data_IF_258790733000
#
_entry.id   IF_258790733000
#
_cell.length_a   1.000
_cell.length_b   1.000
_cell.length_c   1.000
_cell.angle_alpha   90.00
_cell.angle_beta   90.00
_cell.angle_gamma   90.00
#
_symmetry.space_group_name_H-M   'P 1'
#
loop_
_entity.id
_entity.type
_entity.pdbx_description
1 polymer ?
#
# COMPACT_ATOMS: atom_id res chain seq x y z
N UNK A 1 -1.81 -1.55 39.62
CA UNK A 1 -2.84 -1.91 38.64
C UNK A 1 -2.04 -0.91 36.95
N UNK A 2 -1.19 -0.81 37.03
CA UNK A 2 -0.44 -0.50 35.72
C UNK A 2 0.55 -1.82 35.26
N UNK A 3 1.05 -3.14 35.88
CA UNK A 3 1.47 -4.17 35.37
C UNK A 3 0.31 -5.38 34.22
N UNK A 4 -0.52 -4.59 34.45
CA UNK A 4 -1.88 -5.98 33.32
C UNK A 4 -1.34 -5.57 31.64
N UNK A 5 -0.47 -4.93 31.03
CA UNK A 5 -0.32 -4.66 30.09
C UNK A 5 0.56 -5.40 29.26
N UNK A 6 1.84 -5.80 30.26
CA UNK A 6 2.30 -6.80 29.15
C UNK A 6 2.14 -8.06 29.03
N UNK A 7 0.67 -8.11 28.33
CA UNK A 7 0.44 -9.68 28.09
C UNK A 7 0.68 -9.88 26.65
N UNK A 8 1.63 -10.72 25.84
CA UNK A 8 2.43 -10.76 25.04
C UNK A 8 1.67 -10.87 24.13
N UNK A 9 -0.11 -10.44 23.80
CA UNK A 9 -0.53 -9.93 22.30
C UNK A 9 -1.09 -9.02 22.49
N UNK A 10 -1.09 -7.76 22.67
CA UNK A 10 -1.57 -6.50 23.22
C UNK A 10 -1.19 -5.81 21.25
N UNK A 11 0.07 -5.96 20.69
CA UNK A 11 0.13 -5.23 19.30
C UNK A 11 -0.40 -6.28 18.70
N UNK A 12 -0.49 -7.23 18.92
CA UNK A 12 -1.46 -8.40 17.62
C UNK A 12 -3.41 -7.93 17.65
N UNK A 13 -3.65 -7.22 19.01
CA UNK A 13 -4.90 -6.59 19.07
C UNK A 13 -5.14 -5.42 18.40
N UNK A 14 -4.04 -4.97 18.70
CA UNK A 14 -3.98 -3.55 17.88
C UNK A 14 -4.21 -3.42 16.35
N UNK A 15 -3.38 -4.40 15.37
CA UNK A 15 -3.20 -4.80 14.72
C UNK A 15 -4.56 -4.97 14.12
N UNK A 16 -4.81 -5.99 14.38
CA UNK A 16 -6.73 -6.91 14.14
C UNK A 16 -7.76 -5.48 14.27
N UNK A 17 -7.52 -4.70 15.34
CA UNK A 17 -8.45 -3.27 15.46
C UNK A 17 -8.17 -2.19 14.16
N UNK A 18 -6.80 -2.06 14.00
CA UNK A 18 -6.28 -1.31 12.62
C UNK A 18 -7.15 -1.77 11.46
N UNK A 19 -6.35 -2.86 11.13
CA UNK A 19 -7.46 -3.68 10.15
C UNK A 19 -9.12 -3.30 10.07
N UNK A 20 -9.86 -3.62 10.86
CA UNK A 20 -10.98 -3.70 11.48
C UNK A 20 -11.60 -1.90 11.20
N UNK A 21 -10.58 -1.07 11.69
CA UNK A 21 -11.03 -0.06 11.08
C UNK A 21 -11.22 0.77 10.04
N UNK A 22 -9.57 0.52 9.61
CA UNK A 22 -9.50 0.50 7.41
C UNK A 22 -10.84 -0.17 7.28
N UNK A 23 -11.23 -1.59 7.18
CA UNK A 23 -12.21 -1.91 6.34
C UNK A 23 -13.53 -1.25 6.73
N UNK A 24 -13.97 -0.79 8.19
CA UNK A 24 -15.06 -0.20 8.85
C UNK A 24 -15.07 1.43 7.55
N UNK A 25 -13.94 1.69 7.84
CA UNK A 25 -13.98 3.17 6.67
C UNK A 25 -13.35 3.21 5.12
N UNK A 26 -13.67 1.85 4.68
CA UNK A 26 -13.58 2.03 3.22
C UNK A 26 -14.98 1.46 3.07
N UNK A 27 -15.57 1.03 3.77
CA UNK A 27 -17.02 0.75 3.89
C UNK A 27 -18.11 1.82 3.83
N UNK A 28 -17.56 2.89 4.38
CA UNK A 28 -18.41 4.01 4.77
C UNK A 28 -17.84 4.65 3.38
N UNK A 29 -16.96 4.71 2.84
CA UNK A 29 -16.42 5.23 1.35
C UNK A 29 -16.97 4.48 0.02
N UNK A 30 -17.87 3.48 0.54
CA UNK A 30 -19.07 2.92 -0.44
C UNK A 30 -17.68 1.71 -1.24
N UNK A 31 -16.33 1.43 -0.91
CA UNK A 31 -15.50 0.75 -1.33
C UNK A 31 -16.31 -0.91 -1.51
N UNK A 32 -16.29 -1.23 -2.99
CA UNK A 32 -16.50 -2.65 -2.66
C UNK A 32 -15.93 -3.37 -2.19
N UNK A 33 -16.22 -4.79 -1.50
CA UNK A 33 -15.81 -5.86 -1.33
C UNK A 33 -14.51 -6.54 -1.53
N UNK A 34 -15.36 -6.84 -3.12
CA UNK A 34 -14.11 -7.42 -4.24
C UNK A 34 -15.01 -7.03 -5.37
N UNK A 35 -14.20 -7.71 -6.65
CA UNK A 35 -14.42 -7.38 -7.67
C UNK A 35 -16.27 -7.71 -7.97
N UNK A 36 -17.14 -6.70 -8.51
CA UNK A 36 -17.94 -6.84 -9.25
C UNK A 36 -19.04 -7.68 -9.91
N UNK A 37 -17.48 -8.21 -10.73
CA UNK A 37 -17.67 -9.53 -11.29
C UNK A 37 -17.62 -10.70 -10.59
N UNK A 38 -18.22 -11.17 -9.31
CA UNK A 38 -18.07 -12.23 -9.15
C UNK A 38 -16.99 -13.61 -8.68
N UNK A 39 -16.23 -13.16 -8.87
CA UNK A 39 -14.87 -13.70 -8.95
C UNK A 39 -13.78 -12.97 -8.30
N UNK A 40 -13.21 -14.12 -7.57
CA UNK A 40 -11.66 -13.68 -6.86
C UNK A 40 -10.79 -14.10 -7.42
N UNK A 41 -9.49 -12.74 -7.91
CA UNK A 41 -8.41 -13.89 -8.63
C UNK A 41 -7.04 -13.30 -7.01
N UNK A 42 -6.26 -13.92 -7.10
CA UNK A 42 -4.96 -13.89 -6.19
C UNK A 42 -4.14 -12.73 -7.29
N UNK A 43 -4.03 -12.47 -8.31
CA UNK A 43 -3.23 -11.99 -9.31
C UNK A 43 -4.06 -11.58 -10.32
N UNK A 44 -3.95 -10.34 -11.13
CA UNK A 44 -4.03 -9.07 -12.31
C UNK A 44 -3.33 -8.25 -12.26
N UNK A 45 -2.16 -8.67 -14.03
CA UNK A 45 -1.30 -8.75 -14.47
C UNK A 45 -1.61 -7.06 -15.37
N UNK A 46 -2.78 -7.14 -16.06
CA UNK A 46 -3.05 -6.06 -16.79
C UNK A 46 -3.00 -4.27 -15.55
N UNK A 47 -2.09 -3.48 -15.61
CA UNK A 47 -2.64 -2.40 -14.79
C UNK A 47 -3.30 -1.36 -15.02
N UNK A 48 -3.74 -1.72 -16.39
CA UNK A 48 -4.50 -0.62 -17.48
C UNK A 48 -6.12 -1.39 -17.36
N UNK A 49 -6.49 -2.37 -16.54
CA UNK A 49 -7.87 -3.21 -16.91
C UNK A 49 -8.32 -2.87 -15.24
N UNK A 50 -9.88 -2.73 -15.82
CA UNK A 50 -10.73 -2.34 -15.06
C UNK A 50 -10.68 -3.50 -13.49
N UNK A 51 -10.08 -3.88 -13.69
CA UNK A 51 -9.65 -5.04 -12.53
C UNK A 51 -8.46 -4.79 -11.73
N UNK A 52 -7.49 -4.24 -12.51
CA UNK A 52 -7.12 -3.92 -11.29
C UNK A 52 -7.38 -2.61 -10.13
N UNK A 53 -6.78 -3.10 -9.25
CA UNK A 53 -7.36 -2.86 -7.27
C UNK A 53 -8.42 -3.32 -6.81
N UNK A 54 -9.18 -4.56 -7.65
CA UNK A 54 -10.43 -5.26 -7.72
C UNK A 54 -10.10 -6.53 -6.74
N UNK A 55 -8.92 -7.16 -6.79
CA UNK A 55 -8.70 -8.62 -6.43
C UNK A 55 -7.60 -8.14 -5.42
N UNK A 56 -6.96 -9.50 -5.15
CA UNK A 56 -5.99 -9.26 -3.85
C UNK A 56 -4.72 -9.01 -4.05
N UNK A 57 -3.81 -9.28 -5.48
CA UNK A 57 -3.31 -8.48 -5.50
C UNK A 57 -2.89 -7.95 -7.12
N UNK A 58 -2.19 -7.41 -7.36
CA UNK A 58 -1.61 -6.64 -8.95
C UNK A 58 -0.30 -5.90 -9.00
N UNK A 59 0.43 -5.04 -9.74
CA UNK A 59 1.25 -4.66 -10.23
C UNK A 59 1.62 -3.57 -9.20
N UNK A 60 0.72 -3.21 -8.83
CA UNK A 60 0.58 -1.80 -7.78
C UNK A 60 1.24 -2.43 -5.74
N UNK A 61 0.61 -3.69 -6.17
CA UNK A 61 1.02 -4.18 -4.59
C UNK A 61 2.63 -4.39 -4.74
N UNK A 62 3.47 -4.42 -5.55
CA UNK A 62 5.03 -4.20 -5.39
C UNK A 62 5.23 -2.27 -4.74
N UNK A 63 4.48 -1.35 -4.77
CA UNK A 63 4.45 -0.09 -4.26
C UNK A 63 4.23 -0.22 -2.93
N UNK A 64 3.24 -0.64 -2.42
CA UNK A 64 2.98 -1.19 -1.02
C UNK A 64 3.73 -2.17 -0.10
N UNK A 65 4.71 -3.24 -0.82
CA UNK A 65 5.74 -4.09 -0.27
C UNK A 65 6.62 -2.91 -0.34
N UNK A 66 6.64 -1.80 -1.22
CA UNK A 66 8.17 -0.90 -0.92
C UNK A 66 7.60 0.23 0.20
N UNK A 67 6.33 0.90 0.82
CA UNK A 67 5.64 1.27 1.83
C UNK A 67 6.57 0.68 2.71
N UNK A 68 6.18 -0.66 3.13
CA UNK A 68 7.30 -1.57 3.72
C UNK A 68 8.26 -1.57 4.10
N UNK A 69 9.41 -1.29 2.90
CA UNK A 69 10.41 -1.16 3.05
C UNK A 69 10.85 0.14 3.68
N UNK A 70 10.66 1.09 3.18
CA UNK A 70 10.61 2.76 3.71
C UNK A 70 10.14 2.81 5.00
N UNK A 71 8.93 2.23 5.28
CA UNK A 71 8.47 2.60 7.26
C UNK A 71 9.12 1.31 7.94
N UNK A 72 9.80 0.09 7.27
CA UNK A 72 10.71 -0.21 8.45
C UNK A 72 11.60 0.69 9.07
N UNK A 73 11.79 1.23 7.95
CA UNK A 73 13.15 2.60 8.52
C UNK A 73 12.45 3.60 9.03
N UNK A 74 11.27 4.22 8.53
CA UNK A 74 10.94 5.75 9.21
C UNK A 74 10.56 5.05 10.71
N UNK A 75 9.58 4.37 10.78
CA UNK A 75 9.14 3.86 12.09
C UNK A 75 10.30 3.26 12.77
N UNK A 76 11.37 2.87 12.28
CA UNK A 76 12.38 2.22 13.09
C UNK A 76 13.02 3.37 14.12
N UNK A 77 13.11 4.37 13.28
CA UNK A 77 13.78 6.10 13.69
C UNK A 77 12.98 6.38 14.78
N UNK A 78 11.70 6.63 14.25
CA UNK A 78 10.79 7.49 15.28
C UNK A 78 10.22 6.93 16.37
N UNK A 79 10.19 5.41 16.32
CA UNK A 79 10.08 4.48 17.73
C UNK A 79 11.17 3.69 17.72
N UNK A 80 12.56 4.12 17.88
CA UNK A 80 13.43 3.50 18.05
C UNK A 80 13.68 2.66 19.61
N UNK A 81 12.66 3.12 20.18
CA UNK A 81 12.48 2.48 22.15
C UNK A 81 11.75 1.51 22.18
N UNK A 82 10.51 1.55 21.02
CA UNK A 82 8.97 0.22 21.26
C UNK A 82 9.79 -0.56 20.92
N UNK A 83 9.15 -1.97 21.21
CA UNK A 83 9.68 -3.23 21.23
C UNK A 83 8.99 -3.64 19.20
N UNK A 84 9.70 -4.44 19.03
CA UNK A 84 9.58 -4.56 17.19
C UNK A 84 7.94 -5.13 17.20
N UNK A 85 7.49 -5.65 17.97
CA UNK A 85 5.55 -5.68 17.66
C UNK A 85 4.88 -4.38 17.49
N UNK A 86 5.46 -3.73 18.42
CA UNK A 86 4.64 -2.67 18.12
C UNK A 86 5.21 -1.31 17.14
N UNK A 87 6.09 -1.58 16.69
CA UNK A 87 6.97 -0.61 15.04
C UNK A 87 6.31 -1.51 14.30
N UNK A 88 5.89 -2.82 14.27
CA UNK A 88 5.29 -3.36 13.13
C UNK A 88 3.64 -3.00 12.88
N UNK A 89 2.94 -2.90 14.22
CA UNK A 89 1.48 -2.15 14.14
C UNK A 89 1.95 -0.93 13.61
N UNK A 90 3.03 0.20 14.44
CA UNK A 90 2.56 1.58 13.77
C UNK A 90 2.89 1.39 12.55
N UNK A 91 3.72 0.58 11.12
CA UNK A 91 4.06 0.70 10.40
C UNK A 91 2.33 0.38 9.78
N UNK A 92 1.71 -0.69 10.05
CA UNK A 92 0.95 -0.66 9.13
C UNK A 92 -0.10 -0.60 9.51
N UNK A 93 -0.41 0.53 11.10
CA UNK A 93 -1.33 2.10 11.12
C UNK A 93 -1.20 3.05 10.25
N UNK A 94 -0.06 3.33 9.43
CA UNK A 94 0.20 4.28 8.31
C UNK A 94 -0.16 4.07 7.39
N UNK A 95 0.04 2.60 7.00
CA UNK A 95 -0.47 2.05 5.39
C UNK A 95 -1.88 1.82 5.42
N UNK A 96 -2.04 1.54 6.71
CA UNK A 96 -4.28 1.71 6.52
C UNK A 96 -4.31 2.89 6.56
N UNK A 97 -4.20 3.82 6.95
CA UNK A 97 -4.06 5.53 6.78
C UNK A 97 -3.98 5.74 5.19
N UNK A 98 -2.92 5.32 4.67
CA UNK A 98 -2.73 5.32 3.28
C UNK A 98 -4.03 4.96 2.32
N UNK A 99 -4.19 3.87 2.64
CA UNK A 99 -5.31 2.96 1.85
C UNK A 99 -6.71 3.88 2.56
N UNK A 100 -6.90 4.30 3.56
CA UNK A 100 -8.01 5.37 3.61
C UNK A 100 -7.97 6.52 2.81
N UNK A 101 -6.88 7.36 3.22
CA UNK A 101 -6.64 8.57 2.15
C UNK A 101 -6.78 8.30 0.69
N UNK A 102 -6.04 7.14 0.16
CA UNK A 102 -6.31 6.85 -1.37
C UNK A 102 -7.12 6.79 -2.17
N UNK A 103 -8.34 6.09 -1.10
CA UNK A 103 -9.28 5.77 -1.30
C UNK A 103 -10.12 6.57 -1.77
N UNK A 104 -10.23 7.36 -1.01
CA UNK A 104 -10.88 9.35 -0.76
C UNK A 104 -10.98 9.68 -2.22
N UNK A 105 -12.33 10.11 -2.61
CA UNK A 105 -12.61 10.83 -3.47
C UNK A 105 -11.71 11.76 -4.17
N UNK A 106 -11.09 12.51 -3.04
CA UNK A 106 -10.52 13.46 -3.17
C UNK A 106 -9.08 12.84 -3.93
N UNK A 107 -8.36 11.93 -3.67
CA UNK A 107 -7.10 11.03 -4.05
C UNK A 107 -7.32 10.24 -5.53
N UNK A 108 -8.73 9.64 -5.38
CA UNK A 108 -9.59 9.07 -6.54
C UNK A 108 -9.23 10.02 -8.01
N UNK A 109 -10.05 11.03 -8.11
CA UNK A 109 -10.10 12.15 -8.91
C UNK A 109 -8.86 12.31 -8.97
N UNK A 110 -7.89 12.60 -8.38
CA UNK A 110 -6.60 13.62 -8.33
C UNK A 110 -5.95 12.23 -9.33
N UNK A 111 -5.85 11.04 -9.04
CA UNK A 111 -4.90 10.11 -9.99
C UNK A 111 -5.76 10.16 -11.33
N UNK A 112 -7.00 9.97 -11.48
CA UNK A 112 -7.85 10.33 -12.98
C UNK A 112 -7.27 11.68 -13.78
N UNK A 113 -7.16 12.48 -13.42
CA UNK A 113 -6.56 13.69 -13.63
C UNK A 113 -5.61 13.61 -13.84
N UNK A 114 -4.23 13.51 -12.94
CA UNK A 114 -2.91 13.25 -13.19
C UNK A 114 -2.18 12.27 -13.78
N UNK A 115 -2.94 10.77 -13.62
CA UNK A 115 -1.84 9.74 -14.22
C UNK A 115 -2.80 8.92 -15.36
N UNK A 116 -2.20 8.01 -15.59
CA UNK A 116 -2.54 7.17 -16.66
C UNK A 116 -4.26 6.13 -16.33
N UNK A 117 -4.37 6.24 -15.29
CA UNK A 117 -5.37 5.72 -14.34
C UNK A 117 -7.00 5.89 -14.89
N UNK A 118 -7.30 5.30 -15.81
CA UNK A 118 -8.24 5.98 -16.75
C UNK A 118 -9.31 4.88 -16.49
N UNK A 119 -9.93 5.42 -15.47
CA UNK A 119 -11.38 4.10 -14.84
C UNK A 119 -10.90 3.71 -13.68
N UNK A 120 -9.89 4.42 -12.82
CA UNK A 120 -9.71 3.84 -11.48
C UNK A 120 -10.29 3.85 -10.66
N UNK A 121 -11.33 3.68 -10.25
CA UNK A 121 -12.50 3.44 -8.80
C UNK A 121 -12.46 4.02 -7.72
N UNK A 122 -11.14 3.66 -7.72
CA UNK A 122 -10.25 3.18 -5.58
C UNK A 122 -10.82 1.51 -5.90
N UNK A 123 -9.88 1.04 -5.24
CA UNK A 123 -9.72 -0.48 -4.58
C UNK A 123 -10.99 -0.99 -3.77
N UNK A 124 -11.14 -2.52 -4.06
CA UNK A 124 -11.87 -3.19 -3.49
C UNK A 124 -11.16 -3.45 -2.04
N UNK A 125 -11.89 -3.53 -1.13
CA UNK A 125 -11.67 -4.05 0.56
C UNK A 125 -11.05 -5.15 0.66
N UNK A 126 -10.77 -5.92 0.11
CA UNK A 126 -9.83 -7.42 -0.71
C UNK A 126 -8.27 -6.54 -0.91
N UNK A 127 -8.17 -5.96 -1.88
CA UNK A 127 -7.41 -5.52 -2.49
C UNK A 127 -6.51 -4.59 -1.73
N UNK A 128 -6.90 -3.45 -0.55
CA UNK A 128 -6.15 -2.88 0.49
C UNK A 128 -6.25 -3.60 1.93
N UNK A 129 -6.29 -4.99 1.92
CA UNK A 129 -5.65 -5.78 2.67
C UNK A 129 -4.66 -6.59 2.36
N UNK A 130 -4.83 -6.92 1.04
CA UNK A 130 -3.59 -7.30 0.51
C UNK A 130 -2.50 -6.27 0.16
N UNK A 131 -2.68 -4.95 0.09
CA UNK A 131 -1.69 -4.28 -0.04
C UNK A 131 -0.97 -3.80 1.09
N UNK A 132 -2.11 -3.83 2.53
CA UNK A 132 -1.22 -4.24 4.16
C UNK A 132 -0.62 -5.25 4.50
N UNK A 133 -1.08 -6.47 3.26
CA UNK A 133 -0.43 -7.09 3.82
C UNK A 133 1.07 -7.21 3.12
N UNK A 134 1.30 -6.70 1.87
CA UNK A 134 2.20 -6.52 0.76
C UNK A 134 3.66 -5.82 1.58
N UNK A 135 2.85 -4.34 2.32
CA UNK A 135 3.71 -3.95 3.83
C UNK A 135 4.02 -4.73 4.51
N UNK A 136 3.36 -5.11 5.36
CA UNK A 136 4.25 -6.34 6.07
C UNK A 136 5.24 -6.94 5.64
N UNK A 137 4.63 -7.77 4.95
CA UNK A 137 5.93 -8.58 3.87
C UNK A 137 7.00 -7.85 3.70
N UNK A 138 7.10 -6.84 3.41
CA UNK A 138 8.37 -5.50 3.15
C UNK A 138 9.17 -5.26 4.14
N UNK A 139 8.06 -4.71 5.10
CA UNK A 139 8.48 -4.82 6.49
C UNK A 139 9.53 -5.75 6.97
N UNK A 140 9.16 -7.37 6.96
CA UNK A 140 9.86 -8.18 7.56
C UNK A 140 10.95 -8.26 6.68
N UNK A 141 11.03 -8.31 5.01
CA UNK A 141 12.21 -8.39 4.55
C UNK A 141 13.40 -7.45 4.54
N UNK A 142 12.80 -6.52 4.46
CA UNK A 142 13.67 -4.74 5.02
C UNK A 142 14.39 -5.33 6.87
N UNK A 143 13.91 -6.00 7.47
CA UNK A 143 14.54 -6.42 8.89
C UNK A 143 15.61 -6.92 8.88
N UNK A 144 15.26 -8.25 7.82
CA UNK A 144 16.28 -9.18 7.51
C UNK A 144 17.01 -9.26 6.88
N UNK A 145 16.93 -8.08 5.53
CA UNK A 145 17.71 -8.07 4.81
C UNK A 145 19.26 -6.90 5.31
N UNK A 146 18.75 -5.89 6.16
CA UNK A 146 19.46 -4.88 6.27
C UNK A 146 19.56 -3.58 5.35
N UNK A 147 19.76 -2.37 5.96
CA UNK A 147 19.84 -1.39 5.37
C UNK A 147 20.49 -0.80 3.92
N UNK A 148 21.52 -1.38 3.67
CA UNK A 148 22.39 -1.44 1.94
C UNK A 148 21.61 -2.14 1.05
N UNK A 149 21.04 -3.52 1.65
CA UNK A 149 20.01 -4.65 0.69
C UNK A 149 18.75 -3.79 0.11
N UNK A 150 18.11 -3.31 1.09
CA UNK A 150 16.83 -2.62 1.01
C UNK A 150 16.68 -1.59 -0.16
N UNK A 151 17.83 -0.72 0.07
CA UNK A 151 17.54 0.16 -0.90
C UNK A 151 17.94 -0.27 -2.22
N UNK A 152 18.82 -1.32 -2.64
CA UNK A 152 19.06 -1.76 -3.52
C UNK A 152 18.10 -2.67 -4.13
N UNK A 153 17.09 -3.41 -3.58
CA UNK A 153 15.54 -3.95 -3.67
C UNK A 153 14.38 -2.82 -3.59
N UNK A 154 14.76 -1.78 -3.07
CA UNK A 154 13.47 -0.80 -3.33
C UNK A 154 13.81 -0.13 -4.95
N UNK A 155 14.71 0.02 -5.77
CA UNK A 155 15.21 0.83 -6.58
C UNK A 155 15.23 -0.64 -7.35
N UNK A 156 15.69 -1.55 -7.54
CA UNK A 156 15.13 -2.79 -8.48
C UNK A 156 14.10 -3.22 -9.05
N UNK A 157 12.61 -2.61 -7.94
CA UNK A 157 11.76 -2.92 -7.95
C UNK A 157 11.31 -1.48 -8.87
N UNK A 158 11.34 -0.47 -8.10
CA UNK A 158 11.52 0.45 -9.25
C UNK A 158 11.64 0.47 -10.73
N UNK A 159 12.37 0.14 -11.10
CA UNK A 159 13.13 0.11 -12.19
C UNK A 159 12.19 -1.15 -13.02
N UNK A 160 11.97 -2.34 -12.35
CA UNK A 160 11.50 -3.20 -12.28
C UNK A 160 9.88 -2.73 -12.91
N UNK A 161 9.21 -1.82 -12.22
CA UNK A 161 7.84 -1.70 -12.75
C UNK A 161 7.77 -0.24 -13.76
N UNK A 162 8.72 0.56 -13.69
CA UNK A 162 8.82 1.56 -14.77
C UNK A 162 9.22 0.71 -16.46
N UNK A 163 10.07 -0.11 -16.19
CA UNK A 163 9.73 -1.22 -17.50
C UNK A 163 8.78 -2.01 -17.78
N UNK A 164 7.71 -2.64 -17.18
CA UNK A 164 6.80 -3.65 -17.45
C UNK A 164 5.45 -2.96 -17.66
N UNK A 165 5.04 -1.60 -16.47
CA UNK A 165 4.08 -0.81 -16.28
C UNK A 165 4.19 0.47 -16.44
N UNK A 166 5.04 1.01 -16.69
CA UNK A 166 5.63 2.71 -17.00
C UNK A 166 4.93 3.43 -15.77
N UNK A 167 4.99 2.95 -14.88
CA UNK A 167 4.64 3.47 -13.50
C UNK A 167 5.40 2.67 -12.57
N UNK A 168 5.48 3.41 -11.29
CA UNK A 168 6.54 2.87 -9.78
C UNK A 168 5.82 3.60 -8.82
N UNK A 169 6.10 3.04 -7.62
CA UNK A 169 6.02 4.14 -6.17
C UNK A 169 6.41 5.77 -6.16
N UNK A 170 7.81 6.38 -6.94
CA UNK A 170 8.27 7.55 -7.01
C UNK A 170 7.37 8.02 -8.01
N UNK A 171 7.02 7.41 -9.11
CA UNK A 171 6.51 8.12 -10.10
C UNK A 171 5.10 8.33 -9.78
N UNK A 172 4.30 7.50 -9.23
CA UNK A 172 3.00 7.67 -8.43
C UNK A 172 2.93 8.91 -7.63
N UNK A 173 3.76 8.78 -6.79
CA UNK A 173 3.72 9.76 -5.94
C UNK A 173 4.17 10.91 -6.15
N UNK A 174 5.51 11.33 -7.29
CA UNK A 174 5.04 12.43 -7.94
C UNK A 174 4.52 13.10 -8.98
N UNK A 175 3.46 12.19 -9.38
CA UNK A 175 2.31 12.63 -10.14
C UNK A 175 1.41 13.14 -9.59
N UNK A 176 1.03 12.20 -8.05
CA UNK A 176 -0.12 12.90 -7.29
C UNK A 176 0.07 14.27 -6.90
N UNK A 177 1.06 14.05 -6.54
CA UNK A 177 1.33 15.83 -6.02
C UNK A 177 1.85 16.95 -7.20
N UNK A 178 2.53 16.46 -8.73
CA UNK A 178 2.77 17.62 -9.15
C UNK A 178 3.26 16.63 -10.36
N UNK A 179 1.70 17.15 -11.12
CA UNK A 179 1.79 16.47 -12.30
C UNK A 179 2.23 16.56 -13.37
N UNK A 180 2.76 16.21 -14.33
CA UNK A 180 3.64 16.25 -15.55
C UNK A 180 3.42 15.59 -16.76
N UNK A 181 2.67 16.51 -18.00
CA UNK A 181 1.70 15.79 -19.23
C UNK A 181 2.89 14.92 -19.67
N UNK A 182 4.13 15.44 -19.83
CA UNK A 182 5.20 14.57 -20.63
C UNK A 182 5.37 12.89 -19.95
N UNK A 183 4.98 13.28 -19.05
CA UNK A 183 4.91 12.07 -18.21
C UNK A 183 3.83 11.21 -18.44
N UNK A 184 2.62 11.38 -17.81
CA UNK A 184 1.82 11.38 -18.58
C UNK A 184 1.44 10.26 -19.43
N UNK A 185 2.04 11.26 -20.46
CA UNK A 185 1.74 10.83 -22.18
C UNK A 185 2.66 8.96 -22.11
N UNK A 186 4.03 9.39 -21.61
CA UNK A 186 4.96 8.16 -21.89
C UNK A 186 4.01 7.09 -20.83
N UNK A 187 3.36 7.23 -19.81
CA UNK A 187 2.29 6.36 -18.97
C UNK A 187 1.56 5.90 -20.07
N UNK A 188 0.97 6.44 -21.04
CA UNK A 188 -0.32 5.99 -21.67
C UNK A 188 -0.20 5.15 -22.81
N UNK A 189 0.97 5.21 -23.40
CA UNK A 189 1.45 4.19 -24.55
C UNK A 189 2.25 4.78 -25.70
#
# INVERSE_FOLDING_TARGET
>A
MIRALERKNWPLLAVIVTIVLMIVQLRLQHREWFCSCATLRAWVSDPASSHTSQHLADPFTFTHFQHGLVLCFVVGWLAKNWKWPWQVWLALAIEAGWEILENTQFVINRYRDATAALGYTGDSIVNSVGDVLACWLGLVVAKKIGWNATWVLFFAIEVVLLITIRDSLLLNVLMLFWPIEAIKQWQLG
#
